data_IF_647991516253
#
_entry.id   IF_647991516253
#
_cell.length_a   1.000
_cell.length_b   1.000
_cell.length_c   1.000
_cell.angle_alpha   90.00
_cell.angle_beta   90.00
_cell.angle_gamma   90.00
#
_symmetry.space_group_name_H-M   'P 1'
#
loop_
_entity.id
_entity.type
_entity.pdbx_description
1 polymer ?
#
# COMPACT_ATOMS: atom_id res chain seq x y z
N UNK A 1 21.57 -9.42 11.22
CA UNK A 1 20.36 -10.02 11.74
C UNK A 1 19.24 -10.21 11.18
N UNK A 2 18.95 -9.68 11.23
CA UNK A 2 17.56 -9.87 11.37
C UNK A 2 16.13 -9.41 10.53
N UNK A 3 15.80 -10.18 10.04
CA UNK A 3 14.37 -9.60 9.37
C UNK A 3 13.60 -9.62 10.09
N UNK A 4 13.60 -9.57 11.32
CA UNK A 4 12.48 -8.83 12.16
C UNK A 4 12.82 -7.45 12.73
N UNK A 5 13.52 -6.90 12.27
CA UNK A 5 13.72 -5.35 12.29
C UNK A 5 13.49 -4.95 10.99
N UNK A 6 12.97 -5.35 10.03
CA UNK A 6 12.42 -5.00 8.27
C UNK A 6 11.50 -3.83 9.06
N UNK A 7 11.04 -2.49 8.53
CA UNK A 7 9.54 -2.33 9.14
C UNK A 7 8.69 -2.82 8.22
N UNK A 8 7.38 -2.61 8.40
CA UNK A 8 6.00 -3.53 8.58
C UNK A 8 5.20 -2.24 8.35
N UNK A 9 4.75 -1.78 6.78
CA UNK A 9 3.87 -0.54 6.84
C UNK A 9 2.64 -0.76 6.89
N UNK A 10 2.23 0.05 7.77
CA UNK A 10 0.45 -0.15 7.92
C UNK A 10 -0.17 1.46 8.03
N UNK A 11 -1.20 1.43 7.47
CA UNK A 11 -2.17 2.78 7.47
C UNK A 11 -1.82 3.56 8.15
N UNK A 12 -1.84 5.05 8.12
CA UNK A 12 -1.68 5.76 9.66
C UNK A 12 -3.00 5.66 9.96
N UNK A 13 -3.15 5.82 11.59
CA UNK A 13 -4.54 6.10 11.88
C UNK A 13 -5.39 7.36 11.47
N UNK A 14 -5.21 7.94 11.09
CA UNK A 14 -5.87 9.19 10.70
C UNK A 14 -6.66 8.99 9.44
N UNK A 15 -6.27 7.56 8.52
CA UNK A 15 -6.86 7.74 7.52
C UNK A 15 -7.71 6.23 7.46
N UNK A 16 -8.86 6.10 6.90
CA UNK A 16 -9.49 5.16 6.64
C UNK A 16 -9.65 4.75 4.86
N UNK A 17 -9.47 3.54 5.14
CA UNK A 17 -9.84 3.42 3.61
C UNK A 17 -10.64 2.52 3.45
N UNK A 18 -11.60 2.47 2.22
CA UNK A 18 -12.72 1.86 2.14
C UNK A 18 -13.28 2.17 0.24
N UNK A 19 -13.79 1.56 0.05
CA UNK A 19 -14.73 1.45 -1.36
C UNK A 19 -15.73 2.24 -1.15
N UNK A 20 -15.38 3.29 -2.23
CA UNK A 20 -16.41 4.49 -2.29
C UNK A 20 -17.13 4.28 -3.87
N UNK A 21 -18.46 3.73 -3.73
CA UNK A 21 -19.19 3.70 -4.76
C UNK A 21 -19.11 5.00 -5.69
N UNK A 22 -19.57 6.13 -5.21
CA UNK A 22 -19.75 6.87 -5.97
C UNK A 22 -18.58 7.55 -6.89
N UNK A 23 -17.11 7.15 -6.60
CA UNK A 23 -16.29 7.13 -6.90
C UNK A 23 -16.08 5.92 -8.21
N UNK A 24 -16.19 4.82 -7.82
CA UNK A 24 -16.09 3.43 -8.74
C UNK A 24 -14.66 3.13 -8.76
N UNK A 25 -13.98 3.44 -6.95
CA UNK A 25 -12.86 3.36 -6.87
C UNK A 25 -12.35 2.79 -4.56
N UNK A 26 -11.77 2.62 -4.59
CA UNK A 26 -11.29 2.85 -3.23
C UNK A 26 -10.68 3.96 -2.79
N UNK A 27 -10.54 4.66 -1.49
CA UNK A 27 -10.40 5.90 -1.47
C UNK A 27 -9.79 5.76 -0.07
N UNK A 28 -8.57 6.94 0.35
CA UNK A 28 -8.47 7.01 1.72
C UNK A 28 -8.84 8.51 2.36
N UNK A 29 -9.73 8.11 3.29
CA UNK A 29 -10.61 9.13 4.00
C UNK A 29 -9.82 9.74 4.74
N UNK A 30 -9.58 11.03 5.29
CA UNK A 30 -8.29 11.81 6.36
C UNK A 30 -9.66 13.14 6.52
N UNK A 31 -9.42 13.84 7.94
CA UNK A 31 -10.72 15.08 8.24
C UNK A 31 -10.70 16.23 7.20
N UNK A 32 -9.65 15.92 6.29
CA UNK A 32 -9.94 17.48 5.46
C UNK A 32 -10.28 16.94 3.88
N UNK A 33 -10.24 15.62 3.71
CA UNK A 33 -10.87 15.31 2.41
C UNK A 33 -10.71 14.05 2.34
N UNK A 34 -10.62 13.47 0.73
CA UNK A 34 -10.53 12.31 0.52
C UNK A 34 -9.34 12.31 -0.35
N UNK A 35 -8.60 10.77 -0.60
CA UNK A 35 -7.95 10.77 -1.90
C UNK A 35 -8.22 9.34 -2.37
N UNK A 36 -8.63 9.71 -4.26
CA UNK A 36 -8.41 8.52 -4.76
C UNK A 36 -7.37 7.54 -5.36
N UNK A 37 -7.70 6.58 -5.10
CA UNK A 37 -7.02 5.50 -5.40
C UNK A 37 -7.01 4.58 -6.42
N UNK A 38 -5.80 4.09 -7.72
CA UNK A 38 -5.99 3.29 -8.59
C UNK A 38 -6.00 1.79 -7.72
N UNK A 39 -6.77 1.27 -9.26
CA UNK A 39 -6.92 -0.21 -8.53
C UNK A 39 -5.56 -1.15 -7.95
N UNK A 40 -4.23 -0.26 -8.43
CA UNK A 40 -2.51 -1.08 -8.17
C UNK A 40 -2.49 -0.23 -6.67
N UNK A 41 -2.95 0.71 -6.63
CA UNK A 41 -2.40 1.73 -5.42
C UNK A 41 -3.09 1.03 -4.36
N UNK A 42 -4.68 0.59 -4.49
CA UNK A 42 -5.58 0.12 -3.59
C UNK A 42 -4.98 -1.39 -3.20
N UNK A 43 -4.47 -1.87 -4.18
CA UNK A 43 -3.84 -2.95 -3.86
C UNK A 43 -2.72 -3.46 -2.94
N UNK A 44 -2.30 -2.40 -3.02
CA UNK A 44 -0.39 -2.51 -2.12
C UNK A 44 -1.22 -2.20 -1.13
N UNK A 45 -1.82 -0.86 -0.86
CA UNK A 45 -2.28 0.07 0.71
C UNK A 45 -3.13 -1.40 1.47
N UNK A 46 -4.15 -2.18 0.68
CA UNK A 46 -4.77 -3.43 1.34
C UNK A 46 -3.56 -4.62 1.87
N UNK A 47 -2.29 -4.43 1.82
CA UNK A 47 -1.65 -5.06 2.21
C UNK A 47 -0.37 -4.57 3.27
N UNK A 48 -0.70 -3.03 3.52
CA UNK A 48 -0.23 -2.55 4.61
C UNK A 48 -0.79 -2.64 5.73
N UNK A 49 -0.70 -3.49 6.33
CA UNK A 49 -1.41 -4.18 7.70
C UNK A 49 -0.60 -4.15 8.92
N UNK A 50 0.50 -3.63 9.18
CA UNK A 50 1.37 -3.92 10.08
C UNK A 50 1.97 -5.50 10.21
N UNK A 51 1.70 -6.31 9.43
CA UNK A 51 2.35 -7.79 9.53
C UNK A 51 3.03 -8.19 8.20
N UNK A 52 3.60 -7.39 7.24
CA UNK A 52 4.25 -7.77 6.03
C UNK A 52 5.08 -6.56 5.59
N UNK A 53 6.66 -7.48 5.62
CA UNK A 53 7.58 -6.31 4.73
C UNK A 53 7.46 -5.72 3.41
N UNK A 54 7.68 -4.48 2.94
CA UNK A 54 7.31 -4.44 1.77
C UNK A 54 7.93 -5.32 0.84
N UNK A 55 9.27 -6.13 0.98
CA UNK A 55 9.70 -7.29 0.32
C UNK A 55 8.14 -8.21 0.34
N UNK A 56 7.65 -8.79 1.37
CA UNK A 56 6.59 -9.62 1.27
C UNK A 56 5.31 -9.04 0.54
N UNK A 57 5.21 -7.84 1.07
CA UNK A 57 4.17 -6.86 -0.30
C UNK A 57 4.32 -7.40 -1.53
N UNK A 58 5.55 -7.33 -2.00
CA UNK A 58 5.87 -7.17 -3.69
C UNK A 58 5.75 -8.98 -3.80
N UNK A 59 6.23 -9.42 -2.88
CA UNK A 59 6.12 -11.49 -3.17
C UNK A 59 4.88 -11.93 -3.38
N UNK A 60 3.89 -11.05 -2.60
CA UNK A 60 2.42 -11.25 -2.51
C UNK A 60 1.86 -11.07 -3.65
N UNK A 61 1.92 -9.87 -4.41
CA UNK A 61 1.25 -9.46 -5.66
C UNK A 61 1.94 -10.05 -6.83
N UNK A 62 3.20 -10.16 -6.45
CA UNK A 62 3.69 -11.01 -7.97
C UNK A 62 3.44 -12.59 -7.84
N UNK A 63 2.96 -13.13 -6.77
CA UNK A 63 2.58 -14.60 -6.57
C UNK A 63 0.90 -13.84 -8.06
N UNK A 64 -0.06 -13.42 -7.66
CA UNK A 64 -0.89 -13.23 -8.36
C UNK A 64 -0.61 -12.84 -9.89
N UNK A 65 0.42 -12.12 -10.28
CA UNK A 65 0.98 -11.49 -11.49
C UNK A 65 2.20 -11.85 -11.89
N UNK A 66 2.38 -13.68 -11.95
CA UNK A 66 4.38 -14.00 -12.13
C UNK A 66 4.65 -13.45 -13.20
N UNK A 67 4.04 -12.87 -14.62
CA UNK A 67 4.94 -12.80 -15.78
C UNK A 67 5.18 -11.14 -15.32
N UNK A 68 4.74 -10.20 -13.93
CA UNK A 68 4.96 -8.71 -13.80
C UNK A 68 5.76 -8.55 -12.84
N UNK A 69 6.37 -9.32 -12.44
CA UNK A 69 7.40 -9.47 -11.28
C UNK A 69 7.96 -8.31 -10.87
N UNK A 70 8.68 -7.98 -12.16
CA UNK A 70 9.85 -6.41 -12.05
C UNK A 70 8.89 -5.24 -12.01
N UNK A 71 8.19 -5.38 -12.98
CA UNK A 71 7.06 -4.18 -12.94
C UNK A 71 6.33 -3.77 -11.37
N UNK A 72 6.13 -4.93 -10.88
CA UNK A 72 5.23 -4.95 -9.84
C UNK A 72 6.36 -4.46 -8.82
N UNK A 73 7.32 -5.44 -8.28
CA UNK A 73 8.64 -4.37 -7.61
C UNK A 73 8.82 -3.36 -7.39
N UNK A 74 8.97 -2.58 -9.22
CA UNK A 74 9.39 -1.42 -9.23
C UNK A 74 8.20 -0.40 -8.57
N UNK A 75 6.70 -0.65 -8.97
CA UNK A 75 5.62 0.27 -9.16
C UNK A 75 5.40 0.15 -7.24
N UNK A 76 5.72 -1.14 -6.96
CA UNK A 76 5.14 -1.32 -5.34
C UNK A 76 6.20 0.11 -4.31
N UNK A 77 7.44 -0.48 -5.02
CA UNK A 77 8.51 0.38 -3.95
C UNK A 77 8.12 1.53 -4.65
N UNK A 78 7.69 2.82 -5.65
CA UNK A 78 7.68 3.60 -5.61
C UNK A 78 6.47 4.21 -4.65
N UNK A 79 5.36 3.38 -5.15
CA UNK A 79 4.38 3.49 -4.39
C UNK A 79 4.37 4.09 -2.82
N UNK A 80 5.04 2.92 -2.06
CA UNK A 80 5.50 2.89 -1.02
C UNK A 80 6.28 4.21 -0.32
N UNK A 81 7.03 3.93 -1.14
CA UNK A 81 8.20 5.58 -1.27
C UNK A 81 6.80 6.74 -0.91
N UNK A 82 6.12 6.80 -1.77
CA UNK A 82 4.97 8.60 -1.60
C UNK A 82 4.24 8.46 -0.93
N UNK A 83 3.42 6.93 -0.42
CA UNK A 83 3.16 7.08 0.78
C UNK A 83 3.58 6.89 2.10
N UNK A 84 4.74 7.25 2.53
CA UNK A 84 5.48 7.40 3.21
C UNK A 84 5.84 9.10 3.67
N UNK A 85 6.61 9.14 2.16
CA UNK A 85 6.36 10.57 2.68
C UNK A 85 5.19 11.69 2.37
N UNK A 86 3.99 10.86 2.09
CA UNK A 86 2.96 11.47 2.49
C UNK A 86 2.39 11.62 3.78
N UNK A 87 2.73 10.41 4.38
CA UNK A 87 2.47 10.15 5.49
C UNK A 87 1.07 9.62 5.61
N UNK A 88 0.76 8.75 4.77
CA UNK A 88 -0.29 7.96 4.49
C UNK A 88 -0.21 6.47 5.82
N UNK A 89 0.93 5.95 5.48
CA UNK A 89 1.52 4.87 6.14
C UNK A 89 2.88 5.35 7.13
N UNK A 90 2.67 4.29 7.83
CA UNK A 90 3.69 4.42 8.88
C UNK A 90 4.40 2.79 9.46
N UNK A 91 5.56 2.49 10.21
CA UNK A 91 5.90 1.38 10.97
C UNK A 91 5.62 1.22 11.82
#
# INVERSE_FOLDING_TARGET
>A
MDSTTAPRPHLHPRFIMRWEASQDAHVILYPEGLIKLSPSAAEILKRCDGTRTDKNIIDDLAQAYPSQREAIAQDTASFLAVARDKGWIQE
#
